data_IF_421314102825
#
_entry.id   IF_421314102825
#
_cell.length_a   1.000
_cell.length_b   1.000
_cell.length_c   1.000
_cell.angle_alpha   90.00
_cell.angle_beta   90.00
_cell.angle_gamma   90.00
#
_symmetry.space_group_name_H-M   'P 1'
#
loop_
_entity.id
_entity.type
_entity.pdbx_description
1 polymer ?
#
# COMPACT_ATOMS: atom_id res chain seq x y z
N UNK A 1 -47.42 11.76 -15.19
CA UNK A 1 -46.07 11.53 -14.80
C UNK A 1 -45.50 10.11 -15.02
N UNK A 2 -45.63 9.67 -16.04
CA UNK A 2 -45.29 7.90 -16.08
C UNK A 2 -44.17 8.00 -17.72
N UNK A 3 -43.86 9.34 -18.17
CA UNK A 3 -42.76 8.75 -19.44
C UNK A 3 -41.82 9.17 -19.17
N UNK A 4 -41.44 9.58 -18.01
CA UNK A 4 -39.78 10.08 -18.17
C UNK A 4 -39.21 8.84 -17.38
N UNK A 5 -39.42 8.24 -16.41
CA UNK A 5 -39.08 7.16 -16.31
C UNK A 5 -38.68 6.05 -16.92
N UNK A 6 -39.09 5.48 -17.95
CA UNK A 6 -38.79 4.79 -19.24
C UNK A 6 -37.35 5.39 -19.96
N UNK A 7 -36.98 6.86 -19.82
CA UNK A 7 -35.93 7.29 -20.85
C UNK A 7 -34.35 7.25 -20.07
N UNK A 8 -34.83 6.89 -18.55
CA UNK A 8 -33.40 6.79 -17.76
C UNK A 8 -33.03 5.57 -18.36
N UNK A 9 -33.65 4.54 -17.76
CA UNK A 9 -33.32 3.06 -17.89
C UNK A 9 -32.38 2.59 -19.26
N UNK A 10 -32.97 3.28 -20.03
CA UNK A 10 -32.50 2.54 -21.63
C UNK A 10 -31.06 3.60 -21.93
N UNK A 11 -30.67 4.18 -21.36
CA UNK A 11 -29.60 4.84 -21.17
C UNK A 11 -28.61 4.27 -20.67
N UNK A 12 -28.61 3.78 -19.59
CA UNK A 12 -27.30 2.89 -18.81
C UNK A 12 -27.26 1.82 -19.68
N UNK A 13 -28.16 1.42 -20.79
CA UNK A 13 -28.17 -0.06 -21.63
C UNK A 13 -27.13 0.54 -23.15
N UNK A 14 -27.19 2.23 -23.33
CA UNK A 14 -26.23 2.15 -24.40
C UNK A 14 -25.07 2.89 -24.55
N UNK A 15 -24.33 2.12 -23.20
CA UNK A 15 -22.89 2.80 -23.47
C UNK A 15 -22.28 1.48 -23.15
N UNK A 16 -23.36 0.65 -24.82
CA UNK A 16 -21.87 -0.22 -24.97
C UNK A 16 -21.01 0.37 -26.47
N UNK A 17 -20.97 1.60 -26.56
CA UNK A 17 -20.29 2.24 -27.52
C UNK A 17 -18.78 1.86 -27.28
N UNK A 18 -18.59 1.05 -28.58
CA UNK A 18 -17.41 0.19 -28.99
C UNK A 18 -16.18 -0.56 -28.25
N UNK A 19 -16.98 -1.67 -27.21
CA UNK A 19 -16.19 -2.21 -26.43
C UNK A 19 -16.13 -3.47 -27.37
N UNK A 20 -14.53 -3.80 -28.64
CA UNK A 20 -14.85 -4.72 -28.84
C UNK A 20 -14.64 -5.73 -27.46
N UNK A 21 -15.20 -7.03 -27.85
CA UNK A 21 -14.71 -8.05 -26.65
C UNK A 21 -13.23 -8.20 -27.19
N UNK A 22 -12.62 -8.60 -25.88
CA UNK A 22 -11.06 -8.85 -26.05
C UNK A 22 -10.84 -10.22 -26.76
N UNK A 23 -11.59 -11.47 -26.67
CA UNK A 23 -11.86 -12.21 -27.65
C UNK A 23 -11.87 -12.31 -28.95
N UNK A 24 -12.68 -11.28 -29.62
CA UNK A 24 -12.61 -10.88 -30.73
C UNK A 24 -11.65 -10.02 -31.34
N UNK A 25 -10.93 -9.32 -30.27
CA UNK A 25 -9.71 -8.43 -30.87
C UNK A 25 -8.34 -9.22 -31.26
N UNK A 26 -8.49 -10.47 -30.39
CA UNK A 26 -7.55 -11.44 -29.79
C UNK A 26 -7.68 -12.33 -31.56
N UNK A 27 -8.74 -12.38 -31.39
CA UNK A 27 -8.87 -13.47 -33.10
C UNK A 27 -8.42 -12.85 -34.23
N UNK A 28 -8.26 -11.27 -34.16
CA UNK A 28 -8.27 -10.51 -35.18
C UNK A 28 -6.92 -10.37 -35.65
N UNK A 29 -6.16 -10.06 -33.91
CA UNK A 29 -4.81 -10.19 -34.00
C UNK A 29 -4.39 -11.69 -34.71
N UNK A 30 -4.39 -12.36 -33.90
CA UNK A 30 -4.16 -13.82 -34.55
C UNK A 30 -3.99 -14.08 -35.87
N UNK A 31 -5.21 -13.76 -36.63
CA UNK A 31 -5.53 -13.78 -38.21
C UNK A 31 -4.67 -12.70 -38.92
N UNK A 32 -4.42 -11.51 -38.13
CA UNK A 32 -3.37 -10.90 -38.81
C UNK A 32 -1.68 -11.31 -38.75
N UNK A 33 -1.07 -11.97 -37.65
CA UNK A 33 -0.30 -12.78 -37.49
C UNK A 33 0.06 -13.64 -38.30
N UNK A 34 -0.97 -14.67 -38.39
CA UNK A 34 -0.99 -15.48 -39.85
C UNK A 34 -0.82 -15.32 -40.81
N UNK A 35 -1.16 -14.33 -41.39
CA UNK A 35 -0.98 -13.66 -42.56
C UNK A 35 0.85 -12.60 -42.64
N UNK A 36 1.50 -12.87 -41.80
CA UNK A 36 2.34 -11.68 -41.34
C UNK A 36 2.53 -10.08 -41.76
N UNK A 37 0.93 -9.59 -41.21
CA UNK A 37 0.63 -8.29 -41.35
C UNK A 37 1.10 -7.97 -39.74
N UNK A 38 2.49 -8.23 -39.52
CA UNK A 38 3.14 -8.26 -38.18
C UNK A 38 2.62 -6.53 -37.45
N UNK A 39 3.02 -5.18 -38.03
CA UNK A 39 2.93 -3.84 -37.18
C UNK A 39 1.28 -3.90 -36.72
N UNK A 40 0.23 -4.33 -37.75
CA UNK A 40 -1.42 -4.44 -37.61
C UNK A 40 -1.49 -5.16 -36.32
N UNK A 41 -1.30 -6.53 -36.24
CA UNK A 41 -1.21 -7.99 -35.36
C UNK A 41 -0.95 -7.15 -33.99
N UNK A 42 0.82 -6.44 -33.89
CA UNK A 42 0.94 -5.60 -32.98
C UNK A 42 0.34 -4.51 -32.12
N UNK A 43 -0.72 -3.79 -33.40
CA UNK A 43 -1.56 -2.66 -32.99
C UNK A 43 -2.83 -3.73 -31.91
N UNK A 44 -3.19 -4.64 -32.43
CA UNK A 44 -4.84 -5.25 -31.92
C UNK A 44 -4.33 -6.00 -30.11
N UNK A 45 -2.47 -6.89 -30.48
CA UNK A 45 -2.04 -7.18 -29.42
C UNK A 45 -1.98 -6.35 -27.82
N UNK A 46 -1.47 -5.00 -28.63
CA UNK A 46 -1.08 -4.07 -27.47
C UNK A 46 -3.01 -3.62 -26.87
N UNK A 47 -3.56 -3.42 -27.86
CA UNK A 47 -4.89 -3.18 -27.52
C UNK A 47 -5.44 -3.85 -26.47
N UNK A 48 -5.01 -5.53 -26.13
CA UNK A 48 -5.43 -5.83 -25.77
C UNK A 48 -4.48 -6.11 -24.27
N UNK A 49 -3.12 -5.90 -24.08
CA UNK A 49 -2.77 -5.89 -23.27
C UNK A 49 -2.78 -4.63 -22.12
N UNK A 50 -2.83 -3.60 -22.51
CA UNK A 50 -3.73 -2.54 -22.24
C UNK A 50 -4.40 -2.20 -21.77
N UNK A 51 -5.05 -3.26 -22.03
CA UNK A 51 -7.42 -3.37 -22.32
C UNK A 51 -7.10 -3.62 -20.17
N UNK A 52 -8.08 -2.59 -19.30
CA UNK A 52 -8.15 -2.75 -17.79
C UNK A 52 -9.59 -3.66 -17.95
N UNK A 53 -10.06 -4.21 -19.05
CA UNK A 53 -11.27 -5.36 -18.86
C UNK A 53 -10.56 -6.59 -19.43
N UNK A 54 -9.48 -6.24 -19.73
CA UNK A 54 -8.91 -8.11 -20.68
C UNK A 54 -8.47 -8.90 -19.34
N UNK A 55 -8.76 -10.11 -19.26
CA UNK A 55 -8.50 -10.98 -18.54
C UNK A 55 -6.44 -11.57 -18.48
N UNK A 56 -6.09 -11.76 -17.42
CA UNK A 56 -4.27 -11.45 -17.03
C UNK A 56 -4.40 -12.73 -18.30
N UNK A 57 -4.79 -13.67 -18.49
CA UNK A 57 -4.76 -15.13 -19.56
C UNK A 57 -4.66 -14.37 -20.85
N UNK A 58 -5.68 -13.64 -21.47
CA UNK A 58 -5.26 -12.85 -22.72
C UNK A 58 -4.75 -11.61 -22.70
N UNK A 59 -4.29 -11.09 -21.76
CA UNK A 59 -2.92 -10.47 -21.92
C UNK A 59 -1.82 -10.79 -21.99
N UNK A 60 -1.51 -12.12 -21.28
CA UNK A 60 -0.23 -13.22 -21.23
C UNK A 60 0.08 -13.52 -23.17
N UNK A 61 -1.37 -13.56 -22.98
CA UNK A 61 -1.31 -14.64 -24.48
C UNK A 61 -1.05 -13.28 -25.52
N UNK A 62 -1.20 -12.01 -25.30
CA UNK A 62 -1.93 -10.90 -26.34
C UNK A 62 0.19 -10.18 -26.28
N UNK A 63 0.91 -10.34 -24.83
CA UNK A 63 2.26 -10.35 -24.86
C UNK A 63 3.02 -11.22 -25.63
N UNK A 64 2.93 -12.50 -25.68
CA UNK A 64 3.52 -13.78 -26.31
C UNK A 64 3.55 -13.59 -27.30
N UNK A 65 2.50 -12.91 -27.92
CA UNK A 65 2.63 -12.84 -29.95
C UNK A 65 3.62 -11.57 -30.26
N UNK A 66 3.15 -10.71 -29.67
CA UNK A 66 4.47 -9.40 -29.64
C UNK A 66 5.58 -9.61 -29.35
N UNK A 67 5.80 -10.69 -28.63
CA UNK A 67 7.22 -11.14 -28.02
C UNK A 67 7.87 -11.99 -29.27
N UNK A 68 6.61 -13.06 -30.16
CA UNK A 68 6.98 -13.47 -30.95
C UNK A 68 7.37 -12.18 -32.31
N UNK A 69 6.53 -11.74 -33.06
CA UNK A 69 6.44 -10.69 -33.63
C UNK A 69 8.31 -10.01 -33.51
N UNK A 70 8.67 -9.55 -32.60
CA UNK A 70 9.84 -8.61 -31.97
C UNK A 70 11.03 -9.67 -32.17
N UNK A 71 10.71 -11.47 -31.91
CA UNK A 71 11.91 -12.24 -32.27
C UNK A 71 11.75 -12.17 -33.91
N UNK A 72 10.93 -11.93 -34.37
CA UNK A 72 10.71 -12.04 -36.08
C UNK A 72 11.98 -11.02 -36.53
N UNK A 73 11.33 -9.79 -36.29
CA UNK A 73 12.20 -8.46 -36.42
C UNK A 73 13.60 -8.57 -36.18
N UNK A 74 13.97 -9.19 -34.55
CA UNK A 74 15.15 -9.51 -34.55
C UNK A 74 15.47 -8.15 -33.44
N UNK A 75 13.99 -8.04 -32.69
CA UNK A 75 13.89 -6.80 -31.54
C UNK A 75 14.31 -7.82 -30.48
N UNK A 76 15.85 -7.91 -29.71
CA UNK A 76 15.77 -8.54 -29.22
C UNK A 76 15.45 -8.16 -27.77
N UNK A 77 15.41 -6.67 -27.61
CA UNK A 77 15.22 -5.62 -26.10
C UNK A 77 14.13 -5.51 -26.12
N UNK A 78 13.35 -5.44 -27.18
CA UNK A 78 11.70 -5.25 -26.98
C UNK A 78 11.34 -7.29 -26.94
N UNK A 79 11.34 -7.70 -27.00
CA UNK A 79 11.34 -9.39 -27.13
C UNK A 79 11.27 -9.39 -25.52
N UNK A 80 12.62 -9.19 -24.96
CA UNK A 80 13.10 -9.54 -23.19
C UNK A 80 12.17 -8.68 -22.56
N UNK A 81 11.43 -7.44 -23.18
CA UNK A 81 10.54 -6.58 -22.40
C UNK A 81 9.16 -7.23 -22.29
N UNK A 82 8.64 -7.62 -23.32
CA UNK A 82 7.27 -8.33 -23.52
C UNK A 82 7.64 -9.92 -22.15
N UNK A 83 8.75 -10.70 -22.34
CA UNK A 83 8.92 -11.57 -21.48
C UNK A 83 8.54 -11.32 -19.93
N UNK A 84 9.16 -9.94 -19.86
CA UNK A 84 9.13 -9.24 -18.21
C UNK A 84 7.61 -9.04 -17.89
N UNK A 85 7.31 -8.86 -19.00
CA UNK A 85 5.44 -8.28 -18.59
C UNK A 85 4.52 -9.98 -18.34
N UNK A 86 5.33 -10.77 -19.48
CA UNK A 86 4.49 -11.89 -18.91
C UNK A 86 4.95 -12.73 -17.23
N UNK A 87 5.84 -12.31 -17.04
CA UNK A 87 6.46 -12.72 -16.28
C UNK A 87 5.99 -12.04 -14.76
N UNK A 88 5.72 -10.55 -15.04
CA UNK A 88 4.82 -9.72 -14.00
C UNK A 88 3.48 -10.07 -13.92
N UNK A 89 2.45 -10.68 -15.29
CA UNK A 89 1.28 -10.78 -15.08
C UNK A 89 1.34 -12.66 -13.80
N UNK A 90 2.31 -13.38 -14.52
CA UNK A 90 2.37 -14.58 -14.51
C UNK A 90 3.73 -15.14 -14.12
N UNK A 91 3.95 -14.85 -12.94
CA UNK A 91 5.76 -15.26 -12.49
C UNK A 91 5.79 -17.13 -12.65
N UNK A 92 4.81 -17.81 -12.67
CA UNK A 92 5.23 -19.35 -12.84
C UNK A 92 5.00 -19.77 -14.42
N UNK A 93 4.45 -18.48 -14.87
CA UNK A 93 4.51 -18.78 -16.58
C UNK A 93 5.76 -19.85 -17.27
N UNK A 94 5.01 -21.02 -17.69
CA UNK A 94 5.54 -22.32 -18.23
C UNK A 94 5.60 -22.06 -19.92
N UNK A 95 6.71 -22.21 -20.49
CA UNK A 95 6.97 -21.37 -21.72
C UNK A 95 6.50 -22.96 -22.66
N UNK A 96 5.77 -23.11 -23.44
CA UNK A 96 5.16 -23.85 -24.51
C UNK A 96 6.71 -25.19 -25.29
N UNK A 97 6.16 -26.31 -24.66
CA UNK A 97 7.58 -27.48 -25.01
C UNK A 97 7.73 -27.30 -26.43
N UNK A 98 6.71 -26.54 -27.84
CA UNK A 98 7.03 -26.34 -28.83
C UNK A 98 8.00 -25.29 -29.00
N UNK A 99 8.24 -24.29 -28.35
CA UNK A 99 9.56 -23.45 -28.13
C UNK A 99 10.66 -24.02 -28.45
N UNK A 100 11.62 -22.99 -28.75
CA UNK A 100 13.04 -23.92 -29.36
C UNK A 100 13.62 -23.09 -27.85
N UNK A 101 14.45 -23.64 -27.29
CA UNK A 101 15.28 -24.11 -26.19
C UNK A 101 16.30 -22.51 -25.63
N UNK A 102 16.52 -22.27 -27.04
CA UNK A 102 16.90 -20.62 -26.73
C UNK A 102 15.86 -19.47 -26.00
N UNK A 103 14.47 -19.61 -26.76
CA UNK A 103 13.82 -18.70 -25.93
C UNK A 103 12.91 -19.74 -24.51
N UNK A 104 13.31 -20.50 -24.19
CA UNK A 104 13.10 -21.29 -22.54
C UNK A 104 14.34 -20.80 -21.81
N UNK A 105 15.55 -20.81 -22.14
CA UNK A 105 16.68 -20.75 -21.41
C UNK A 105 16.57 -18.96 -21.25
N UNK A 106 16.13 -17.97 -22.32
CA UNK A 106 15.95 -16.58 -21.81
C UNK A 106 14.53 -16.62 -20.80
N UNK A 107 13.25 -17.23 -20.66
CA UNK A 107 12.84 -16.98 -19.74
C UNK A 107 13.39 -17.22 -18.52
N UNK A 108 14.03 -17.92 -18.19
CA UNK A 108 14.63 -18.58 -16.83
C UNK A 108 15.48 -17.70 -16.68
N UNK A 109 16.59 -16.93 -17.44
CA UNK A 109 17.44 -15.93 -17.66
C UNK A 109 16.84 -14.24 -16.74
N UNK A 110 15.91 -14.13 -17.64
CA UNK A 110 14.83 -12.81 -16.73
C UNK A 110 14.06 -12.99 -15.86
N UNK A 111 13.63 -14.50 -15.27
CA UNK A 111 13.05 -14.92 -13.90
C UNK A 111 13.98 -14.94 -13.05
N UNK A 112 15.36 -15.57 -13.12
CA UNK A 112 16.25 -15.39 -12.06
C UNK A 112 17.10 -13.56 -12.07
N UNK A 113 16.88 -12.72 -13.21
CA UNK A 113 17.41 -11.33 -12.81
C UNK A 113 16.00 -10.72 -12.30
N UNK A 114 15.00 -10.80 -11.85
CA UNK A 114 13.75 -10.21 -11.39
C UNK A 114 13.85 -10.73 -10.19
N UNK A 115 13.75 -11.95 -9.48
CA UNK A 115 14.11 -12.27 -8.58
C UNK A 115 15.41 -11.52 -7.65
N UNK A 116 16.61 -11.52 -8.19
CA UNK A 116 17.41 -11.19 -8.17
C UNK A 116 17.40 -9.37 -7.70
N UNK A 117 16.86 -8.93 -8.60
CA UNK A 117 16.28 -7.22 -8.23
C UNK A 117 15.57 -7.11 -7.15
N UNK A 118 14.36 -7.99 -7.38
CA UNK A 118 13.47 -8.02 -5.53
C UNK A 118 14.33 -8.01 -4.44
N UNK A 119 15.07 -8.88 -4.34
CA UNK A 119 16.29 -9.26 -3.25
C UNK A 119 16.94 -7.79 -2.71
N UNK A 120 16.71 -6.65 -3.73
CA UNK A 120 17.90 -6.14 -3.60
C UNK A 120 17.72 -4.40 -3.30
N UNK A 121 15.72 -4.39 -3.15
CA UNK A 121 15.41 -3.89 -2.98
C UNK A 121 14.73 -3.94 -1.31
N UNK A 122 15.21 -5.10 -0.76
CA UNK A 122 14.62 -5.39 0.33
C UNK A 122 15.54 -4.86 2.23
N UNK A 123 16.71 -4.57 1.35
CA UNK A 123 17.29 -3.70 2.47
C UNK A 123 17.49 -2.31 3.23
N UNK A 124 16.73 -1.39 2.17
CA UNK A 124 16.75 0.21 2.01
C UNK A 124 15.60 0.59 2.68
N UNK A 125 14.21 -0.14 2.46
CA UNK A 125 13.37 0.54 2.77
C UNK A 125 12.96 0.21 4.61
N UNK A 126 13.21 -0.78 5.00
CA UNK A 126 13.16 -1.16 6.29
C UNK A 126 13.96 0.10 7.42
N UNK A 127 15.18 0.38 6.86
CA UNK A 127 16.11 0.88 7.94
C UNK A 127 15.65 2.40 7.55
N UNK A 128 15.21 3.44 7.06
CA UNK A 128 14.53 4.19 7.33
C UNK A 128 13.08 4.60 8.15
N UNK A 129 12.10 3.48 8.20
CA UNK A 129 11.00 3.71 8.76
C UNK A 129 11.43 3.08 10.31
N UNK A 130 12.13 2.40 10.36
CA UNK A 130 12.83 1.94 11.53
C UNK A 130 13.14 2.79 12.62
N UNK A 131 14.35 4.38 11.87
CA UNK A 131 15.12 4.97 12.43
C UNK A 131 14.04 6.01 12.59
N UNK A 132 12.95 6.31 12.04
CA UNK A 132 12.06 7.64 12.77
C UNK A 132 11.40 6.70 13.63
N UNK A 133 10.79 5.64 13.78
CA UNK A 133 10.30 5.46 14.84
C UNK A 133 10.92 5.01 15.89
N UNK A 134 12.09 5.15 16.15
CA UNK A 134 13.05 5.33 17.20
C UNK A 134 13.04 6.57 18.04
N UNK A 135 13.52 7.68 16.61
CA UNK A 135 13.42 8.91 17.26
C UNK A 135 12.04 9.42 17.90
N UNK A 136 11.04 8.82 17.91
CA UNK A 136 9.43 9.46 18.42
C UNK A 136 9.72 8.49 19.29
N UNK A 137 10.16 7.33 19.81
CA UNK A 137 10.09 6.59 20.98
C UNK A 137 10.45 7.10 22.02
N UNK A 138 11.88 7.66 21.57
CA UNK A 138 13.13 8.39 22.56
C UNK A 138 12.50 9.70 22.75
N UNK A 139 11.73 10.36 22.22
CA UNK A 139 10.93 11.69 22.33
C UNK A 139 9.61 11.84 23.10
N UNK A 140 8.88 10.79 22.95
CA UNK A 140 7.76 10.17 23.57
C UNK A 140 8.47 9.69 25.04
N UNK A 141 9.57 9.37 25.24
CA UNK A 141 9.78 8.62 26.68
C UNK A 141 10.49 10.08 27.43
N UNK A 142 11.51 10.87 26.83
CA UNK A 142 11.58 11.89 27.40
C UNK A 142 10.55 12.87 28.04
N UNK A 143 9.68 13.13 27.15
CA UNK A 143 8.35 13.89 27.63
C UNK A 143 7.44 12.93 28.74
N UNK A 144 7.69 11.83 28.86
CA UNK A 144 6.98 10.76 30.36
C UNK A 144 7.86 11.13 31.09
N UNK A 145 8.87 11.07 31.08
CA UNK A 145 9.78 11.67 32.36
C UNK A 145 9.59 13.28 32.55
N UNK A 146 9.55 14.14 32.15
CA UNK A 146 9.01 15.10 32.63
C UNK A 146 7.78 15.54 33.03
N UNK A 147 6.77 14.99 32.06
CA UNK A 147 5.39 14.55 33.34
C UNK A 147 5.81 14.11 34.95
N UNK A 148 6.22 13.06 34.96
CA UNK A 148 6.18 12.32 36.37
C UNK A 148 7.07 13.80 36.93
N UNK A 149 8.19 13.94 36.52
CA UNK A 149 9.16 15.10 37.53
C UNK A 149 7.67 16.21 37.66
N UNK A 150 7.01 16.99 36.98
CA UNK A 150 6.10 17.39 37.34
C UNK A 150 5.32 17.19 38.06
N UNK A 151 5.17 16.29 38.06
CA UNK A 151 3.96 15.40 39.05
C UNK A 151 4.62 15.32 40.74
N UNK A 152 5.34 14.89 40.61
CA UNK A 152 6.52 15.00 41.69
C UNK A 152 6.39 16.06 42.73
N UNK A 153 7.02 16.97 41.44
CA UNK A 153 6.60 18.91 42.42
C UNK A 153 5.44 19.44 42.80
N UNK A 154 4.65 18.89 42.35
CA UNK A 154 2.95 19.44 42.75
C UNK A 154 2.50 18.27 43.76
N UNK A 155 2.82 17.39 44.25
CA UNK A 155 2.76 16.42 45.15
C UNK A 155 3.18 17.24 46.00
N UNK A 156 4.62 17.71 46.20
CA UNK A 156 5.27 18.18 47.64
C UNK A 156 4.38 19.19 47.78
N UNK A 157 4.17 20.24 46.42
CA UNK A 157 3.59 21.31 47.11
C UNK A 157 2.39 21.72 47.58
N UNK A 158 1.44 20.47 47.36
CA UNK A 158 0.24 19.86 48.01
C UNK A 158 0.45 19.55 49.26
N UNK A 159 1.69 18.86 49.18
CA UNK A 159 1.79 18.26 50.53
C UNK A 159 2.06 19.30 51.81
N UNK A 160 2.57 20.23 51.39
CA UNK A 160 3.36 21.89 52.21
C UNK A 160 2.14 22.56 52.66
N UNK A 161 0.74 22.65 51.40
CA UNK A 161 -0.53 23.50 51.86
C UNK A 161 -1.25 22.45 52.71
N UNK A 162 -1.34 21.56 52.56
CA UNK A 162 -1.92 20.09 53.71
C UNK A 162 -1.20 20.49 55.21
N UNK A 163 -0.22 20.44 55.22
CA UNK A 163 0.64 20.72 56.30
C UNK A 163 0.28 21.92 57.26
N UNK A 164 0.22 23.45 56.86
CA UNK A 164 0.23 24.55 56.85
C UNK A 164 -0.99 24.71 57.70
N UNK A 165 -2.40 23.79 56.68
CA UNK A 165 -3.74 24.29 57.21
C UNK A 165 -3.97 23.20 58.17
N UNK A 166 -3.60 21.95 58.73
CA UNK A 166 -3.44 21.29 59.77
C UNK A 166 -2.66 22.23 60.99
N UNK A 167 -1.41 22.46 60.93
CA UNK A 167 -1.08 23.38 61.85
C UNK A 167 -1.91 24.48 62.36
N UNK A 168 -2.37 25.15 61.48
CA UNK A 168 -3.57 26.55 61.50
C UNK A 168 -4.92 26.35 62.34
N UNK A 169 -5.20 24.64 62.11
CA UNK A 169 -6.57 24.31 62.49
C UNK A 169 -5.88 23.69 64.11
N UNK A 170 -4.99 22.86 64.42
CA UNK A 170 -4.47 22.47 65.71
C UNK A 170 -4.31 23.21 66.56
N UNK A 171 -3.80 24.96 65.98
CA UNK A 171 -3.58 26.01 66.35
C UNK A 171 -4.63 26.66 67.73
N UNK A 172 -5.67 26.46 66.52
CA UNK A 172 -7.10 27.26 66.81
C UNK A 172 -8.09 26.78 67.97
N UNK A 173 -7.66 25.32 67.79
CA UNK A 173 -8.55 24.50 68.47
C UNK A 173 -7.75 24.29 69.81
N UNK A 174 -6.25 24.49 70.19
CA UNK A 174 -5.48 24.62 71.37
C UNK A 174 -5.84 26.12 72.10
N UNK A 175 -6.34 27.14 71.29
CA UNK A 175 -6.31 28.14 71.63
C UNK A 175 -7.64 28.34 72.54
N UNK A 176 -8.70 27.44 71.80
CA UNK A 176 -10.06 27.47 72.23
C UNK A 176 -10.26 26.68 73.83
N UNK A 177 -9.74 25.47 73.90
CA UNK A 177 -9.60 24.65 75.06
C UNK A 177 -9.02 25.28 76.03
N UNK A 178 -7.88 26.23 76.12
CA UNK A 178 -7.16 27.54 76.90
C UNK A 178 -8.44 28.16 77.64
N UNK A 179 -9.08 28.70 76.32
CA UNK A 179 -10.38 29.91 76.90
C UNK A 179 -10.79 29.39 77.55
N UNK A 180 -11.88 27.91 77.32
CA UNK A 180 -12.70 27.41 77.85
C UNK A 180 -11.98 26.95 79.21
N UNK A 181 -11.05 26.61 79.30
CA UNK A 181 -10.43 25.91 80.82
C UNK A 181 -10.44 27.90 82.25
N UNK A 182 -10.01 28.78 81.22
CA UNK A 182 -9.45 29.84 82.12
C UNK A 182 -11.14 30.00 82.49
N UNK A 183 -12.22 30.31 81.64
CA UNK A 183 -13.65 30.05 82.06
C UNK A 183 -14.22 29.53 83.21
N UNK A 184 -13.55 28.25 83.42
CA UNK A 184 -13.74 27.40 84.46
C UNK A 184 -13.67 27.74 85.83
N UNK A 185 -12.19 27.97 85.87
CA UNK A 185 -11.84 28.46 87.34
C UNK A 185 -11.78 30.07 87.87
N UNK A 186 -12.74 30.87 87.23
CA UNK A 186 -13.14 31.97 87.79
C UNK A 186 -14.74 31.76 88.24
N UNK A 187 -15.04 31.15 89.34
CA UNK A 187 -16.87 30.62 89.86
C UNK A 187 -16.13 30.04 91.34
#
# INVERSE_FOLDING_TARGET
>A
MKKLILAVTVISVVICVKSSCPAQEMKKGIDLFDKAYYEDALKEFRGIADSADAPDEDKIKAHYYMMKIHRAFGDDEKMKAEIREILALSPGYKVSNREPASLKSLFEEIRGSLIKEEARKEPSEIVTGVAQDMAVLEKNLSDAAAQQDALISRLNEQGKETRKTKFALGASVISLLILLAASVSFK
#
